data_IF_716985542086
#
_entry.id   IF_716985542086
#
_cell.length_a   1.000
_cell.length_b   1.000
_cell.length_c   1.000
_cell.angle_alpha   90.00
_cell.angle_beta   90.00
_cell.angle_gamma   90.00
#
_symmetry.space_group_name_H-M   'P 1'
#
loop_
_entity.id
_entity.type
_entity.pdbx_description
1 polymer ?
#
# COMPACT_ATOMS: atom_id res chain seq x y z
N UNK A 1 -19.35 9.60 17.18
CA UNK A 1 -19.55 10.88 16.60
C UNK A 1 -19.36 10.35 14.83
N UNK A 2 -20.33 10.74 13.74
CA UNK A 2 -19.70 10.72 12.71
C UNK A 2 -18.92 11.49 11.68
N UNK A 3 -18.01 11.48 11.06
CA UNK A 3 -17.26 12.31 10.17
C UNK A 3 -18.10 13.61 9.40
N UNK A 4 -18.08 14.30 8.69
CA UNK A 4 -18.65 15.58 7.98
C UNK A 4 -19.35 14.32 6.52
N UNK A 5 -18.49 12.86 6.13
CA UNK A 5 -19.00 12.19 5.05
C UNK A 5 -19.69 11.37 5.79
N UNK A 6 -20.31 11.28 7.03
CA UNK A 6 -21.18 10.58 7.37
C UNK A 6 -20.76 9.11 7.53
N UNK A 7 -19.43 9.18 7.95
CA UNK A 7 -18.81 7.41 8.28
C UNK A 7 -18.48 7.99 9.84
N UNK A 8 -18.46 6.75 10.08
CA UNK A 8 -18.00 6.27 11.71
C UNK A 8 -16.44 5.81 11.75
N UNK A 9 -15.48 5.97 11.06
CA UNK A 9 -14.02 5.91 10.92
C UNK A 9 -13.53 7.29 10.70
N UNK A 10 -12.46 7.66 12.07
CA UNK A 10 -11.13 8.48 12.16
C UNK A 10 -10.42 7.84 11.17
N UNK A 11 -10.32 8.60 9.91
CA UNK A 11 -9.19 7.99 9.08
C UNK A 11 -8.07 9.19 8.64
N UNK A 12 -7.21 9.63 9.17
CA UNK A 12 -6.56 10.99 9.25
C UNK A 12 -5.86 11.32 7.73
N UNK A 13 -5.96 10.65 7.08
CA UNK A 13 -5.38 10.45 5.41
C UNK A 13 -6.65 11.33 4.75
N UNK A 14 -8.10 11.48 5.15
CA UNK A 14 -9.16 11.84 5.16
C UNK A 14 -9.63 13.36 5.54
N UNK A 15 -10.20 14.21 4.18
CA UNK A 15 -10.15 15.68 4.89
C UNK A 15 -10.83 16.17 5.56
N UNK A 16 -12.25 15.15 5.66
CA UNK A 16 -13.34 14.99 6.57
C UNK A 16 -13.59 14.65 7.71
N UNK A 17 -12.18 14.02 8.38
CA UNK A 17 -12.41 13.53 9.52
C UNK A 17 -10.90 14.77 10.07
N UNK A 18 -10.08 15.18 8.89
CA UNK A 18 -9.21 16.20 9.41
C UNK A 18 -9.69 18.19 9.06
N UNK A 19 -11.14 17.85 8.90
CA UNK A 19 -11.83 19.15 8.87
C UNK A 19 -11.78 20.52 10.10
N UNK A 20 -11.74 20.29 11.32
CA UNK A 20 -11.23 21.10 12.13
C UNK A 20 -9.89 21.42 12.51
N UNK A 21 -8.63 20.46 12.02
CA UNK A 21 -7.69 20.96 11.98
C UNK A 21 -7.58 21.75 10.34
N UNK A 22 -7.62 21.33 9.46
CA UNK A 22 -8.03 22.53 8.23
C UNK A 22 -8.10 23.72 8.58
N UNK A 23 -9.82 23.53 9.48
CA UNK A 23 -9.81 24.78 9.52
C UNK A 23 -9.31 25.67 10.33
N UNK A 24 -8.61 25.46 11.49
CA UNK A 24 -7.35 26.22 12.66
C UNK A 24 -6.12 26.46 11.91
N UNK A 25 -5.90 25.71 10.67
CA UNK A 25 -4.40 25.42 10.31
C UNK A 25 -3.67 26.79 10.51
N UNK A 26 -3.86 27.68 9.90
CA UNK A 26 -3.41 28.91 9.95
C UNK A 26 -2.79 29.66 11.08
N UNK A 27 -3.06 28.75 12.44
CA UNK A 27 -3.22 29.67 13.66
C UNK A 27 -1.60 28.87 14.83
N UNK A 28 -1.23 27.88 13.85
CA UNK A 28 -0.47 27.03 14.24
C UNK A 28 0.69 26.39 13.53
N UNK A 29 1.52 26.27 13.77
CA UNK A 29 2.83 26.06 12.69
C UNK A 29 3.03 24.89 12.11
N UNK A 30 2.10 23.71 12.88
CA UNK A 30 1.99 22.32 12.06
C UNK A 30 0.79 21.91 12.81
N UNK A 31 -0.26 20.88 12.45
CA UNK A 31 -1.21 20.64 13.67
C UNK A 31 -1.46 18.77 12.36
N UNK A 32 -1.84 17.53 13.86
CA UNK A 32 -1.73 16.34 13.17
C UNK A 32 -2.32 15.79 14.26
N UNK A 33 -3.59 14.73 13.88
CA UNK A 33 -3.93 13.41 14.44
C UNK A 33 -3.74 12.20 14.56
N UNK A 34 -4.11 11.39 14.82
CA UNK A 34 -4.19 9.74 14.75
C UNK A 34 -5.45 9.19 14.66
N UNK A 35 -5.55 8.44 14.00
CA UNK A 35 -6.94 7.16 14.33
C UNK A 35 -6.76 6.79 15.86
N UNK A 36 -7.70 6.01 15.96
CA UNK A 36 -8.61 5.68 17.13
C UNK A 36 -7.37 4.32 17.68
N UNK A 37 -6.80 3.53 17.15
CA UNK A 37 -5.84 2.90 18.06
C UNK A 37 -4.21 3.52 17.19
N UNK A 38 -4.11 4.48 17.08
CA UNK A 38 -2.66 5.32 16.82
C UNK A 38 -1.73 4.37 15.97
N UNK A 39 -2.07 3.60 15.15
CA UNK A 39 -1.27 3.48 14.29
C UNK A 39 -0.97 4.12 12.96
N UNK A 40 -2.09 4.93 12.86
CA UNK A 40 -1.78 5.87 11.46
C UNK A 40 -1.41 7.44 11.73
N UNK A 41 -1.29 8.29 10.99
CA UNK A 41 -1.09 9.65 11.22
C UNK A 41 -1.95 10.29 10.08
N UNK A 42 -1.97 11.76 10.25
CA UNK A 42 -2.37 12.76 9.49
C UNK A 42 -1.93 14.34 9.91
N UNK A 43 -1.24 14.81 8.60
CA UNK A 43 -0.42 15.95 8.73
C UNK A 43 -1.09 17.38 8.07
N UNK A 44 -1.60 17.94 9.08
CA UNK A 44 -2.00 19.15 8.19
C UNK A 44 -0.55 20.43 8.54
N UNK A 45 -0.57 20.90 7.63
CA UNK A 45 0.30 22.08 7.04
C UNK A 45 -0.36 23.32 6.82
N UNK A 46 0.25 24.85 6.86
CA UNK A 46 -0.39 25.74 6.12
C UNK A 46 -1.38 25.52 4.83
N UNK A 47 -0.16 24.68 3.87
CA UNK A 47 -0.71 24.47 2.54
C UNK A 47 -2.06 23.32 2.69
N UNK A 48 -2.34 22.97 4.19
CA UNK A 48 -3.84 22.16 3.90
C UNK A 48 -3.01 20.00 4.67
N UNK A 49 -4.01 19.53 4.29
CA UNK A 49 -3.71 18.23 4.44
C UNK A 49 -2.49 17.68 3.85
N UNK A 50 -1.35 16.84 4.35
CA UNK A 50 -0.61 16.23 3.73
C UNK A 50 -1.01 14.98 3.04
N UNK A 51 -0.55 14.87 1.83
CA UNK A 51 -0.62 13.24 1.47
C UNK A 51 -0.11 12.29 2.09
N UNK A 52 -0.57 10.99 2.37
CA UNK A 52 0.89 10.60 3.29
C UNK A 52 1.44 10.01 2.17
N UNK A 53 1.72 10.00 0.83
CA UNK A 53 2.98 9.39 0.51
C UNK A 53 3.77 10.59 0.08
N UNK A 54 3.39 11.64 0.18
CA UNK A 54 4.33 12.82 0.15
C UNK A 54 4.93 12.97 1.63
N UNK A 55 4.19 12.70 2.78
CA UNK A 55 4.97 12.45 4.02
C UNK A 55 5.71 11.72 4.35
N UNK A 56 5.72 10.56 3.54
CA UNK A 56 6.31 8.98 4.00
C UNK A 56 7.94 9.52 3.12
N UNK A 57 7.47 10.57 1.85
CA UNK A 57 8.78 10.34 1.16
C UNK A 57 9.87 11.42 1.91
N UNK A 58 9.40 12.66 2.75
CA UNK A 58 9.92 13.93 3.66
C UNK A 58 10.64 12.75 4.30
N UNK A 59 9.52 12.29 5.08
CA UNK A 59 10.26 11.33 6.31
C UNK A 59 11.10 10.71 6.18
N UNK A 60 11.30 10.15 5.16
CA UNK A 60 12.54 9.24 4.38
C UNK A 60 13.61 10.13 4.48
N UNK A 61 13.15 11.66 3.29
CA UNK A 61 14.47 12.56 3.17
C UNK A 61 15.17 12.84 4.61
N UNK A 62 14.15 13.06 5.28
CA UNK A 62 14.95 14.09 6.28
C UNK A 62 15.79 13.06 7.50
N UNK A 63 15.53 11.78 7.66
CA UNK A 63 15.87 11.00 8.70
C UNK A 63 17.32 10.42 8.23
N UNK A 64 16.78 10.16 7.27
CA UNK A 64 18.55 9.64 6.69
C UNK A 64 19.29 10.55 6.42
N UNK A 65 18.88 11.55 6.43
CA UNK A 65 20.36 12.99 6.28
C UNK A 65 20.29 13.41 7.88
N UNK A 66 19.79 12.87 8.86
CA UNK A 66 20.11 13.37 10.14
C UNK A 66 19.61 12.56 11.41
N UNK A 67 20.01 11.22 11.13
CA UNK A 67 19.86 10.31 11.68
C UNK A 67 21.81 9.60 11.69
N UNK A 68 22.47 10.19 12.29
CA UNK A 68 24.09 9.19 11.87
C UNK A 68 24.36 8.32 12.56
N UNK A 69 23.93 8.05 13.28
CA UNK A 69 23.84 6.84 14.18
C UNK A 69 23.35 5.10 13.51
N UNK A 70 22.51 5.82 12.52
CA UNK A 70 21.69 5.28 11.77
C UNK A 70 22.92 4.00 11.06
N UNK A 71 22.85 2.75 10.68
CA UNK A 71 23.77 1.95 10.03
C UNK A 71 23.72 2.71 8.55
N UNK A 72 24.85 2.99 7.96
CA UNK A 72 25.01 3.25 6.45
C UNK A 72 24.27 2.13 5.69
N UNK A 73 24.04 0.79 5.62
CA UNK A 73 23.49 -0.10 5.39
C UNK A 73 22.03 0.11 5.25
N UNK A 74 21.37 0.23 6.26
CA UNK A 74 19.94 0.15 7.27
C UNK A 74 19.16 0.80 5.34
N UNK A 75 17.94 0.26 5.58
CA UNK A 75 17.10 0.10 4.11
C UNK A 75 15.99 1.19 4.57
N UNK A 76 15.22 1.39 2.89
CA UNK A 76 14.30 2.17 3.14
C UNK A 76 12.87 0.98 3.18
N UNK A 77 11.66 0.68 3.83
CA UNK A 77 10.68 -0.08 3.60
C UNK A 77 9.62 0.64 2.93
N UNK A 78 9.05 0.05 1.91
CA UNK A 78 7.82 0.26 1.13
C UNK A 78 7.05 -0.52 1.04
N UNK A 79 5.86 -0.52 0.42
CA UNK A 79 4.90 -1.30 -0.31
C UNK A 79 4.77 -0.85 -1.60
N UNK A 80 4.45 -2.17 -2.18
CA UNK A 80 4.48 -2.13 -3.54
C UNK A 80 3.87 -1.25 -4.26
N UNK A 81 2.76 -0.65 -3.53
CA UNK A 81 1.14 0.06 -3.57
C UNK A 81 1.91 1.82 -3.28
N UNK A 82 3.33 1.81 -2.71
CA UNK A 82 3.42 3.29 -1.95
C UNK A 82 4.23 3.82 -3.61
N UNK A 83 4.14 5.26 -3.23
CA UNK A 83 4.80 6.38 -4.08
C UNK A 83 5.88 6.00 -4.60
N UNK A 84 6.13 5.72 -6.05
CA UNK A 84 7.47 5.78 -6.75
C UNK A 84 8.70 7.03 -6.57
N UNK A 85 8.33 7.85 -5.91
CA UNK A 85 8.70 9.32 -5.48
C UNK A 85 9.96 8.85 -4.12
N UNK A 86 9.10 7.83 -3.60
CA UNK A 86 10.22 7.36 -2.67
C UNK A 86 11.75 6.36 -3.27
N UNK A 87 11.34 5.81 -4.24
CA UNK A 87 12.57 5.21 -5.18
C UNK A 87 13.38 6.47 -5.85
N UNK A 88 13.01 7.38 -5.91
CA UNK A 88 13.69 8.57 -6.77
C UNK A 88 14.72 9.27 -5.38
N UNK A 89 14.00 9.30 -3.99
CA UNK A 89 14.40 9.70 -2.85
C UNK A 89 15.44 8.73 -2.35
N UNK A 90 15.36 7.70 -2.35
CA UNK A 90 16.10 6.47 -2.04
C UNK A 90 17.60 6.51 -2.51
N UNK A 91 17.15 6.46 -4.45
CA UNK A 91 18.29 6.44 -4.97
C UNK A 91 19.43 7.49 -5.05
N UNK A 92 18.88 9.41 -4.37
CA UNK A 92 19.47 9.82 -4.44
C UNK A 92 20.35 9.91 -2.64
N UNK A 93 19.61 9.31 -1.74
CA UNK A 93 20.47 9.01 -0.47
C UNK A 93 21.20 7.61 -0.40
N UNK A 94 21.37 7.20 -1.75
CA UNK A 94 22.13 5.84 -1.88
C UNK A 94 21.43 5.18 -0.96
N UNK A 95 20.53 4.69 -0.59
CA UNK A 95 19.51 3.78 0.13
C UNK A 95 19.35 2.54 -0.62
N UNK A 96 19.18 1.47 -0.38
CA UNK A 96 18.52 0.19 -1.14
C UNK A 96 17.01 0.37 0.10
N UNK A 97 16.50 0.17 -1.15
CA UNK A 97 14.75 -0.34 -1.25
C UNK A 97 14.42 -1.86 -1.04
N UNK A 98 13.19 -1.86 -0.01
CA UNK A 98 12.71 -2.92 0.77
C UNK A 98 11.07 -3.16 0.25
N UNK A 99 11.14 -3.16 -0.97
CA UNK A 99 9.62 -3.04 -1.57
C UNK A 99 9.17 -3.91 -1.30
N UNK A 100 7.72 -4.46 -0.87
CA UNK A 100 7.19 -5.57 0.20
C UNK A 100 5.64 -5.61 -0.35
N UNK A 101 5.02 -6.69 -0.38
CA UNK A 101 3.59 -7.03 -0.37
C UNK A 101 2.93 -5.76 0.51
N UNK A 102 1.74 -5.72 0.21
CA UNK A 102 0.87 -4.48 1.42
C UNK A 102 0.37 -5.92 2.56
N UNK A 103 1.02 -5.11 3.91
CA UNK A 103 1.03 -5.04 5.47
C UNK A 103 2.35 -5.28 6.26
N UNK A 104 2.12 -4.64 6.74
CA UNK A 104 3.53 -3.95 7.90
C UNK A 104 3.90 -5.09 8.34
N UNK A 105 4.04 -5.93 9.14
CA UNK A 105 4.41 -7.43 9.26
C UNK A 105 5.52 -7.84 8.05
N UNK A 106 5.38 -7.37 7.14
CA UNK A 106 6.98 -7.43 6.55
C UNK A 106 8.26 -7.39 6.79
N UNK A 107 7.63 -5.72 7.32
CA UNK A 107 9.03 -4.83 7.89
C UNK A 107 9.54 -5.33 9.25
N UNK A 108 8.77 -6.53 9.89
CA UNK A 108 8.96 -6.21 11.66
C UNK A 108 10.24 -6.83 11.50
N UNK A 109 11.06 -7.71 10.85
CA UNK A 109 11.93 -8.12 11.25
C UNK A 109 13.24 -7.38 10.60
N UNK A 110 13.31 -6.59 9.72
CA UNK A 110 14.46 -5.43 9.33
C UNK A 110 14.00 -4.50 10.47
N UNK A 111 12.97 -4.14 11.31
CA UNK A 111 13.19 -3.06 11.85
C UNK A 111 13.89 -3.31 13.34
N UNK A 112 13.14 -4.37 13.44
CA UNK A 112 13.62 -5.25 15.36
C UNK A 112 15.20 -5.46 15.08
N UNK A 113 16.07 -5.55 14.05
CA UNK A 113 17.01 -6.04 14.09
C UNK A 113 18.29 -4.77 13.09
N UNK A 114 17.52 -3.94 13.25
CA UNK A 114 17.91 -2.37 12.41
C UNK A 114 18.57 -2.47 10.88
N UNK A 115 17.99 -3.38 10.25
CA UNK A 115 18.57 -3.68 8.60
C UNK A 115 17.70 -2.88 8.16
N UNK A 116 16.46 -2.19 8.65
CA UNK A 116 15.38 -1.14 7.80
C UNK A 116 15.58 0.40 8.81
N UNK A 117 15.52 0.97 8.24
CA UNK A 117 15.56 2.36 9.36
C UNK A 117 14.58 2.85 9.07
N UNK A 118 13.58 2.72 8.07
CA UNK A 118 12.14 3.56 7.84
C UNK A 118 11.39 2.27 7.33
N UNK A 119 10.07 2.18 7.74
CA UNK A 119 8.84 1.61 7.23
C UNK A 119 7.66 2.34 6.93
N UNK A 120 7.21 2.09 5.67
CA UNK A 120 6.12 3.02 5.72
C UNK A 120 4.99 2.33 4.62
N UNK A 121 3.72 2.58 4.69
CA UNK A 121 2.22 2.42 3.96
C UNK A 121 1.79 3.44 3.01
N UNK A 122 0.90 3.69 2.45
CA UNK A 122 0.53 4.94 1.76
C UNK A 122 -0.86 4.85 2.71
N UNK A 123 -1.09 3.72 3.31
CA UNK A 123 -2.68 3.90 4.45
C UNK A 123 -1.83 5.32 5.51
N UNK A 124 -0.78 5.74 5.54
CA UNK A 124 0.06 6.09 6.42
C UNK A 124 0.27 5.90 8.04
N UNK A 125 0.60 4.71 7.75
CA UNK A 125 0.94 3.98 8.77
C UNK A 125 2.69 3.25 8.68
N UNK A 126 3.33 3.90 9.79
CA UNK A 126 5.08 4.48 9.32
C UNK A 126 5.94 3.56 10.81
N UNK A 127 6.94 3.24 10.43
CA UNK A 127 7.85 3.25 11.32
C UNK A 127 9.12 3.52 11.17
N UNK A 128 10.23 3.37 12.36
CA UNK A 128 11.36 3.88 12.28
C UNK A 128 12.07 3.94 13.53
N UNK A 129 13.78 3.47 13.41
CA UNK A 129 14.65 3.54 14.58
C UNK A 129 14.26 4.66 15.48
N UNK A 130 14.75 4.71 16.52
CA UNK A 130 15.48 6.01 17.58
C UNK A 130 16.84 5.97 16.64
N UNK A 131 17.25 7.37 16.95
CA UNK A 131 17.87 8.23 16.90
C UNK A 131 19.28 7.23 17.28
N UNK A 132 19.76 6.33 17.88
CA UNK A 132 21.16 5.64 18.40
C UNK A 132 21.03 3.93 17.31
N UNK A 133 19.70 4.23 16.61
CA UNK A 133 19.92 3.41 15.56
C UNK A 133 19.19 1.79 16.70
N UNK A 134 18.35 1.99 17.46
CA UNK A 134 17.81 0.43 18.03
C UNK A 134 16.55 0.60 17.65
N UNK A 135 15.57 -0.15 17.52
CA UNK A 135 14.18 -0.01 17.15
C UNK A 135 13.56 0.23 18.31
N UNK A 136 12.21 1.24 17.39
CA UNK A 136 11.63 1.61 18.36
C UNK A 136 10.36 0.52 18.62
N UNK A 137 9.96 0.46 17.81
CA UNK A 137 8.53 -0.32 17.30
C UNK A 137 8.63 -1.28 15.93
N UNK A 138 8.38 -2.41 15.76
CA UNK A 138 8.30 -3.59 15.19
C UNK A 138 6.69 -3.33 13.98
N UNK A 139 6.04 -2.47 14.85
CA UNK A 139 4.61 -2.23 14.38
C UNK A 139 4.19 -0.92 13.61
N UNK A 140 3.52 -0.08 13.06
CA UNK A 140 3.20 1.24 12.53
C UNK A 140 2.50 2.08 14.14
N UNK A 141 3.06 2.99 14.10
CA UNK A 141 2.97 4.26 15.12
C UNK A 141 2.83 5.74 14.49
N UNK A 142 1.42 6.09 14.56
CA UNK A 142 0.67 7.29 14.00
C UNK A 142 1.46 8.48 15.32
N UNK A 143 1.80 8.29 15.86
CA UNK A 143 2.43 9.61 17.33
C UNK A 143 3.88 9.58 16.76
N UNK A 144 4.44 8.92 16.50
CA UNK A 144 6.14 9.37 16.27
C UNK A 144 6.29 9.89 15.00
N UNK A 145 6.03 9.39 14.16
CA UNK A 145 5.25 10.07 12.50
C UNK A 145 4.93 11.46 12.88
N UNK A 146 3.78 11.81 13.46
CA UNK A 146 3.39 13.26 14.00
C UNK A 146 4.42 13.68 14.56
N UNK A 147 5.36 13.16 16.00
CA UNK A 147 6.15 14.06 16.43
C UNK A 147 7.47 14.48 15.75
N UNK A 148 7.57 13.53 14.62
CA UNK A 148 8.27 13.72 13.58
C UNK A 148 7.92 15.49 12.90
N UNK A 149 6.82 15.26 12.24
CA UNK A 149 6.53 16.42 11.54
C UNK A 149 6.60 17.99 12.27
N UNK A 150 6.44 17.55 13.60
CA UNK A 150 7.13 19.18 14.67
C UNK A 150 8.65 19.11 14.83
N UNK A 151 9.46 18.12 14.86
CA UNK A 151 11.00 17.85 14.86
C UNK A 151 11.24 18.64 13.58
N UNK A 152 10.48 17.96 12.40
CA UNK A 152 10.93 18.60 11.11
C UNK A 152 10.69 20.06 10.76
N UNK A 153 9.15 20.61 11.38
CA UNK A 153 8.94 22.11 11.12
C UNK A 153 9.86 23.30 12.22
N UNK A 154 10.49 22.33 13.62
CA UNK A 154 11.15 23.36 14.32
C UNK A 154 12.43 23.37 13.79
N UNK A 155 13.33 22.60 13.48
CA UNK A 155 14.59 22.28 12.65
C UNK A 155 15.02 23.00 11.35
N UNK A 156 13.90 22.93 10.31
CA UNK A 156 14.08 23.24 9.00
C UNK A 156 13.14 24.69 9.25
N UNK A 157 12.66 25.35 9.88
CA UNK A 157 11.83 26.74 10.39
C UNK A 157 11.06 26.85 9.13
N UNK A 158 10.48 25.35 8.33
CA UNK A 158 9.52 25.24 7.26
C UNK A 158 8.84 23.91 7.80
N UNK A 159 7.53 23.74 7.67
CA UNK A 159 6.59 22.72 7.80
C UNK A 159 7.15 21.32 6.72
N UNK A 160 6.54 19.94 6.59
CA UNK A 160 7.19 19.02 6.10
C UNK A 160 6.34 19.35 4.58
N UNK A 161 5.21 20.27 4.24
CA UNK A 161 4.16 20.45 3.38
C UNK A 161 5.17 21.27 2.00
N UNK A 162 6.36 22.16 2.94
CA UNK A 162 7.11 23.11 2.17
C UNK A 162 8.24 22.28 1.51
N UNK A 163 8.77 21.56 2.22
CA UNK A 163 9.68 20.14 2.07
C UNK A 163 9.42 19.46 0.98
N UNK A 164 8.00 18.72 0.66
CA UNK A 164 7.49 18.21 0.05
C UNK A 164 7.80 18.91 -1.33
N UNK A 165 7.44 19.87 -1.34
CA UNK A 165 7.35 20.95 -2.86
C UNK A 165 8.73 20.76 -3.40
N UNK A 166 10.02 20.69 -2.58
CA UNK A 166 11.06 20.63 -3.21
C UNK A 166 11.28 19.55 -3.73
N UNK A 167 11.43 18.24 -2.46
CA UNK A 167 11.46 17.35 -3.50
C UNK A 167 10.44 16.77 -5.01
N UNK A 168 9.38 17.59 -4.90
CA UNK A 168 8.46 17.73 -5.99
C UNK A 168 8.73 18.32 -7.33
N UNK A 169 9.96 19.56 -6.90
CA UNK A 169 10.59 20.28 -7.93
C UNK A 169 11.94 19.52 -8.51
N UNK A 170 12.26 18.46 -7.04
CA UNK A 170 13.68 17.86 -7.41
C UNK A 170 13.08 16.70 -8.68
N UNK A 171 12.28 15.49 -8.02
CA UNK A 171 12.27 14.89 -8.90
C UNK A 171 10.98 14.36 -9.95
N UNK A 172 10.31 15.84 -9.84
CA UNK A 172 8.44 15.50 -10.49
C UNK A 172 7.74 15.26 -9.07
N UNK A 173 6.54 15.71 -9.62
CA UNK A 173 4.74 15.82 -9.02
C UNK A 173 4.40 15.17 -9.35
N UNK A 174 4.27 13.61 -8.83
CA UNK A 174 3.53 12.52 -9.18
C UNK A 174 1.84 12.63 -8.34
N UNK A 175 0.96 12.85 -9.19
CA UNK A 175 -0.36 12.47 -9.45
C UNK A 175 -0.79 10.77 -9.17
N UNK A 176 -1.32 10.78 -7.90
CA UNK A 176 -1.70 9.46 -7.54
C UNK A 176 -3.41 9.18 -7.03
N UNK A 177 -4.26 8.18 -7.48
CA UNK A 177 -5.32 7.70 -7.07
C UNK A 177 -5.70 6.26 -7.04
N UNK A 178 -6.35 5.80 -6.21
CA UNK A 178 -7.18 4.51 -5.79
C UNK A 178 -8.70 4.51 -6.62
N UNK A 179 -8.79 3.18 -6.85
CA UNK A 179 -10.16 3.16 -7.66
C UNK A 179 -10.81 1.60 -6.53
N UNK A 180 -11.90 1.65 -5.83
CA UNK A 180 -12.38 0.31 -5.21
C UNK A 180 -13.32 -0.17 -6.09
N UNK A 181 -13.78 -1.17 -5.58
CA UNK A 181 -14.89 -1.93 -6.52
C UNK A 181 -15.24 -3.35 -6.36
N UNK A 182 -16.70 -3.66 -6.05
CA UNK A 182 -17.03 -5.05 -5.44
C UNK A 182 -16.48 -6.25 -6.03
N UNK A 183 -16.21 -7.33 -5.32
CA UNK A 183 -15.72 -8.60 -5.84
C UNK A 183 -16.33 -9.69 -5.26
N UNK A 184 -16.70 -10.84 -5.64
CA UNK A 184 -17.02 -11.66 -5.01
C UNK A 184 -15.81 -12.57 -4.55
N UNK A 185 -15.82 -13.48 -4.09
CA UNK A 185 -14.72 -14.22 -3.21
C UNK A 185 -13.90 -15.01 -4.55
N UNK A 186 -14.77 -15.31 -5.53
CA UNK A 186 -14.04 -16.09 -6.92
C UNK A 186 -13.48 -15.41 -7.76
N UNK A 187 -13.64 -13.92 -7.87
CA UNK A 187 -12.89 -12.70 -8.89
C UNK A 187 -11.80 -12.11 -7.96
N UNK A 188 -11.66 -12.21 -6.14
CA UNK A 188 -10.68 -11.98 -5.54
C UNK A 188 -9.41 -12.92 -6.10
N UNK A 189 -9.79 -14.39 -5.65
CA UNK A 189 -9.20 -15.50 -5.86
C UNK A 189 -8.59 -15.10 -7.33
N UNK A 190 -9.59 -15.05 -8.26
CA UNK A 190 -8.97 -14.54 -9.68
C UNK A 190 -7.48 -13.65 -9.88
N UNK A 191 -8.04 -12.34 -9.30
CA UNK A 191 -7.09 -11.44 -9.31
C UNK A 191 -5.98 -12.14 -8.38
N UNK A 192 -5.95 -12.71 -7.26
CA UNK A 192 -5.06 -13.10 -6.45
C UNK A 192 -3.79 -13.94 -7.31
N UNK A 193 -4.36 -14.44 -8.35
CA UNK A 193 -3.57 -15.34 -9.16
C UNK A 193 -3.15 -15.00 -9.93
N UNK A 194 -3.53 -13.59 -10.50
CA UNK A 194 -3.39 -12.93 -12.22
C UNK A 194 -1.37 -13.10 -12.35
N UNK A 195 -1.43 -13.72 -13.35
CA UNK A 195 -0.01 -13.78 -13.54
C UNK A 195 0.57 -12.89 -14.76
N UNK A 196 1.82 -12.61 -15.03
CA UNK A 196 2.05 -11.75 -15.83
C UNK A 196 1.71 -11.74 -17.16
N UNK A 197 2.08 -13.39 -17.56
CA UNK A 197 1.59 -13.95 -19.08
C UNK A 197 0.28 -13.37 -19.46
N UNK A 198 -0.47 -12.98 -18.39
CA UNK A 198 -2.13 -12.65 -18.40
C UNK A 198 -2.41 -11.33 -19.03
N UNK A 199 -1.12 -10.77 -19.12
CA UNK A 199 -1.38 -9.16 -19.22
C UNK A 199 -1.05 -9.17 -21.16
N UNK A 200 -2.08 -9.13 -21.60
CA UNK A 200 -1.98 -9.23 -23.20
C UNK A 200 -1.30 -7.92 -23.70
N UNK A 201 -1.53 -6.39 -23.21
CA UNK A 201 -1.04 -5.35 -24.01
C UNK A 201 0.43 -5.58 -23.18
N UNK A 202 1.08 -4.88 -24.30
CA UNK A 202 2.61 -4.06 -24.26
C UNK A 202 2.69 -2.46 -23.87
N UNK A 203 1.49 -2.10 -23.82
CA UNK A 203 1.49 -0.75 -23.40
C UNK A 203 0.59 -0.33 -22.33
N UNK A 204 0.74 0.70 -21.46
CA UNK A 204 -0.17 1.40 -20.28
C UNK A 204 0.17 2.56 -20.79
N UNK A 205 -1.44 3.48 -20.85
CA UNK A 205 -1.43 4.93 -21.31
C UNK A 205 -0.76 5.00 -22.31
N UNK A 206 -0.49 4.54 -23.62
CA UNK A 206 0.33 4.87 -24.51
C UNK A 206 1.87 4.82 -24.28
N UNK A 207 2.22 4.23 -23.55
CA UNK A 207 3.65 4.07 -23.08
C UNK A 207 4.31 2.33 -22.82
N UNK A 208 5.17 2.26 -23.59
CA UNK A 208 5.56 0.79 -23.74
C UNK A 208 6.07 0.19 -22.11
N UNK A 209 5.34 -0.42 -21.23
CA UNK A 209 5.14 -1.44 -20.55
C UNK A 209 6.73 -1.71 -19.90
N UNK A 210 7.40 -1.77 -19.31
CA UNK A 210 8.67 -1.77 -18.61
C UNK A 210 9.11 -3.15 -17.83
N UNK A 211 7.99 -3.37 -16.79
CA UNK A 211 7.82 -4.29 -16.19
C UNK A 211 6.50 -4.35 -15.41
N UNK A 212 5.96 -5.94 -15.53
CA UNK A 212 4.96 -6.68 -14.43
C UNK A 212 5.08 -7.36 -13.15
N UNK A 213 4.58 -6.93 -12.37
CA UNK A 213 5.07 -7.65 -10.83
C UNK A 213 3.87 -8.46 -10.35
N UNK A 214 4.11 -9.82 -10.24
CA UNK A 214 3.14 -10.79 -9.22
C UNK A 214 4.23 -11.01 -7.76
N UNK A 215 5.30 -10.71 -7.63
CA UNK A 215 5.96 -10.70 -6.71
C UNK A 215 6.46 -9.23 -6.44
N UNK A 216 7.03 -9.40 -4.45
CA UNK A 216 7.67 -7.69 -4.31
C UNK A 216 9.06 -8.00 -4.41
N UNK A 217 10.09 -7.25 -5.21
CA UNK A 217 11.45 -7.21 -5.13
C UNK A 217 12.22 -7.53 -3.99
N UNK A 218 11.82 -7.01 -3.22
CA UNK A 218 12.22 -6.85 -2.00
C UNK A 218 12.90 -8.37 -0.89
N UNK A 219 11.15 -9.01 -1.22
CA UNK A 219 11.42 -10.23 -0.31
C UNK A 219 10.98 -11.72 -1.15
N UNK A 220 10.78 -11.60 -2.57
CA UNK A 220 9.98 -12.29 -3.36
C UNK A 220 8.85 -13.19 -3.45
N UNK A 221 7.94 -12.19 -2.21
CA UNK A 221 6.62 -12.77 -1.56
C UNK A 221 5.72 -12.48 -2.80
N UNK A 222 4.47 -12.92 -3.15
CA UNK A 222 3.32 -12.94 -3.57
C UNK A 222 2.55 -11.09 -3.22
N UNK A 223 2.52 -10.37 -4.42
CA UNK A 223 2.13 -9.39 -3.91
C UNK A 223 0.27 -10.01 -3.99
N UNK A 224 -0.13 -10.78 -4.39
CA UNK A 224 -1.45 -10.98 -4.01
C UNK A 224 -2.26 -10.33 -5.48
N UNK A 225 -1.85 -10.12 -6.49
CA UNK A 225 -2.66 -9.51 -7.78
C UNK A 225 -1.51 -9.05 -8.27
N UNK A 226 -1.21 -7.78 -9.16
CA UNK A 226 -0.12 -7.75 -10.35
C UNK A 226 -0.58 -6.21 -9.93
N UNK A 227 1.02 -5.80 -10.37
CA UNK A 227 1.14 -4.30 -10.45
C UNK A 227 2.13 -4.03 -11.97
N UNK A 228 1.70 -3.22 -12.51
CA UNK A 228 2.19 -2.79 -14.15
C UNK A 228 2.73 -1.32 -14.34
N UNK A 229 4.18 -1.24 -15.04
CA UNK A 229 4.89 -0.12 -14.41
C UNK A 229 5.11 0.16 -16.24
N UNK A 230 5.05 1.37 -16.30
CA UNK A 230 5.80 2.14 -17.36
C UNK A 230 6.73 3.22 -16.79
N UNK A 231 7.14 4.27 -17.88
CA UNK A 231 8.33 4.58 -17.34
C UNK A 231 7.94 6.33 -17.35
N UNK A 232 6.33 6.83 -17.42
CA UNK A 232 5.76 8.01 -16.44
C UNK A 232 4.56 7.81 -15.26
N UNK A 233 4.31 6.30 -15.19
CA UNK A 233 3.37 5.57 -13.97
C UNK A 233 3.15 4.38 -14.22
N UNK A 234 2.12 3.61 -13.06
CA UNK A 234 2.19 2.28 -13.02
C UNK A 234 0.88 2.27 -12.48
N UNK A 235 0.26 1.07 -12.40
CA UNK A 235 -0.81 0.56 -11.49
C UNK A 235 -0.63 -0.72 -10.79
N UNK A 236 -0.92 -0.47 -9.58
CA UNK A 236 -1.27 -2.19 -8.66
C UNK A 236 -2.75 -2.73 -8.43
N UNK A 237 -2.98 -3.88 -8.81
CA UNK A 237 -4.54 -4.17 -8.64
C UNK A 237 -4.32 -5.09 -7.65
N UNK A 238 -5.04 -5.43 -6.51
CA UNK A 238 -5.13 -6.76 -5.67
C UNK A 238 -6.31 -6.54 -5.27
N UNK A 239 -6.87 -7.81 -4.34
CA UNK A 239 -8.95 -8.13 -3.35
C UNK A 239 -7.86 -7.36 -1.88
N UNK A 240 -8.73 -6.86 -1.67
CA UNK A 240 -8.78 -6.58 -0.31
C UNK A 240 -8.99 -7.95 0.73
N UNK A 241 -8.02 -7.80 1.47
CA UNK A 241 -7.73 -9.22 2.49
C UNK A 241 -9.16 -8.88 3.43
N UNK A 242 -9.66 -7.79 3.64
CA UNK A 242 -10.77 -7.59 4.80
C UNK A 242 -11.82 -7.26 4.12
N UNK A 243 -12.06 -7.35 3.25
CA UNK A 243 -13.33 -6.47 2.60
C UNK A 243 -13.61 -7.40 1.06
N UNK A 244 -14.95 -7.15 1.21
CA UNK A 244 -15.45 -7.72 0.13
C UNK A 244 -15.47 -6.77 -1.62
N UNK A 245 -14.22 -6.17 -1.87
CA UNK A 245 -13.35 -5.43 -2.88
C UNK A 245 -12.31 -5.67 -3.16
N UNK A 246 -11.98 -5.11 -4.64
CA UNK A 246 -10.89 -5.41 -5.02
C UNK A 246 -10.29 -3.60 -5.43
N UNK A 247 -8.77 -3.35 -4.67
CA UNK A 247 -8.29 -2.01 -5.22
C UNK A 247 -7.51 -2.13 -6.39
N UNK A 248 -7.56 -0.55 -7.14
CA UNK A 248 -6.54 -0.51 -8.37
C UNK A 248 -5.95 0.96 -7.73
N UNK A 249 -4.49 0.87 -7.48
CA UNK A 249 -3.76 2.04 -7.33
C UNK A 249 -3.19 2.30 -8.37
N UNK A 250 -3.18 3.59 -8.65
CA UNK A 250 -2.09 4.35 -10.06
C UNK A 250 -1.35 5.29 -9.22
N UNK A 251 -0.71 5.99 -9.90
CA UNK A 251 0.53 7.21 -10.14
C UNK A 251 0.75 7.23 -11.16
N UNK A 252 1.05 8.86 -11.56
CA UNK A 252 1.11 9.54 -12.92
C UNK A 252 2.35 10.71 -12.14
N UNK A 253 3.34 10.54 -12.90
CA UNK A 253 4.27 11.55 -13.30
C UNK A 253 4.28 12.61 -14.78
N UNK A 254 3.18 12.14 -15.40
CA UNK A 254 2.46 12.94 -16.77
C UNK A 254 1.57 13.71 -16.33
N UNK A 255 0.70 13.95 -15.13
CA UNK A 255 -0.18 14.57 -14.79
C UNK A 255 -1.88 13.81 -14.30
N UNK A 256 -2.65 14.70 -14.25
CA UNK A 256 -3.91 13.72 -13.82
C UNK A 256 -4.86 13.51 -14.93
N UNK A 257 -4.42 13.84 -16.41
CA UNK A 257 -5.08 13.09 -17.66
C UNK A 257 -4.16 11.39 -18.28
N UNK A 258 -3.46 11.97 -17.62
CA UNK A 258 -2.30 10.47 -17.70
C UNK A 258 -2.70 8.92 -16.99
N UNK A 259 -2.93 9.89 -15.60
CA UNK A 259 -3.42 9.17 -14.65
C UNK A 259 -4.72 8.52 -14.56
N UNK A 260 -5.28 9.41 -15.32
CA UNK A 260 -6.73 8.68 -15.69
C UNK A 260 -7.15 7.88 -16.52
N UNK A 261 -6.02 7.87 -17.89
CA UNK A 261 -5.88 7.00 -18.77
C UNK A 261 -5.29 5.48 -18.07
N UNK A 262 -4.54 5.46 -16.88
CA UNK A 262 -4.16 4.49 -16.58
C UNK A 262 -4.94 3.79 -15.78
N UNK A 263 -6.07 4.27 -14.84
CA UNK A 263 -7.23 4.10 -14.24
C UNK A 263 -8.18 3.11 -15.20
N UNK A 264 -8.20 3.39 -16.12
CA UNK A 264 -9.34 2.77 -17.08
C UNK A 264 -8.80 1.59 -18.19
N UNK A 265 -7.20 1.82 -18.13
CA UNK A 265 -6.44 0.84 -19.26
C UNK A 265 -6.28 -0.63 -17.65
N UNK A 266 -6.07 -0.08 -16.53
CA UNK A 266 -5.88 -1.11 -15.74
C UNK A 266 -7.46 -1.74 -14.99
N UNK A 267 -8.49 -0.74 -15.11
CA UNK A 267 -9.89 -1.27 -14.87
C UNK A 267 -9.96 -2.09 -15.58
N UNK A 268 -10.08 -1.99 -17.27
CA UNK A 268 -10.33 -3.09 -18.40
C UNK A 268 -9.28 -4.31 -18.45
N UNK A 269 -8.05 -3.99 -17.70
CA UNK A 269 -7.07 -5.26 -17.40
C UNK A 269 -7.71 -6.19 -16.15
N UNK A 270 -8.25 -5.39 -15.17
CA UNK A 270 -8.87 -6.39 -14.00
C UNK A 270 -10.08 -7.35 -14.62
N UNK A 271 -11.10 -6.32 -15.60
CA UNK A 271 -12.43 -6.82 -15.48
C UNK A 271 -11.93 -8.22 -16.23
N UNK A 272 -11.26 -8.18 -17.50
CA UNK A 272 -11.51 -9.06 -18.09
C UNK A 272 -10.72 -10.41 -17.23
N UNK A 273 -9.66 -10.17 -16.56
CA UNK A 273 -8.65 -11.28 -15.47
C UNK A 273 -10.01 -11.77 -14.34
N UNK A 274 -10.69 -10.98 -13.80
CA UNK A 274 -11.88 -11.49 -13.08
C UNK A 274 -13.17 -12.41 -13.53
N UNK A 275 -13.21 -11.71 -14.71
CA UNK A 275 -14.31 -12.37 -15.66
C UNK A 275 -14.41 -13.87 -16.28
N UNK A 276 -12.54 -14.20 -16.65
CA UNK A 276 -12.37 -15.21 -16.95
C UNK A 276 -12.66 -16.21 -16.08
N UNK A 277 -13.17 -17.46 -16.56
CA UNK A 277 -13.24 -18.65 -15.73
C UNK A 277 -11.49 -19.08 -15.36
N UNK A 278 -11.46 -19.79 -14.26
CA UNK A 278 -10.14 -20.08 -13.92
C UNK A 278 -9.39 -21.15 -14.36
N UNK A 279 -8.29 -21.37 -15.19
CA UNK A 279 -7.46 -21.74 -16.30
C UNK A 279 -7.34 -22.94 -15.21
N UNK A 280 -7.90 -23.98 -15.63
CA UNK A 280 -7.57 -25.32 -14.71
C UNK A 280 -8.29 -25.83 -13.51
N UNK A 281 -9.78 -25.43 -13.15
CA UNK A 281 -10.13 -26.34 -12.17
C UNK A 281 -10.58 -27.79 -13.30
N UNK A 282 -9.95 -28.97 -13.27
CA UNK A 282 -10.96 -30.24 -13.88
C UNK A 282 -12.86 -29.86 -13.49
N UNK A 283 -12.74 -29.85 -14.57
CA UNK A 283 -14.21 -30.34 -14.23
C UNK A 283 -14.68 -31.59 -13.63
N UNK A 284 -15.83 -30.93 -12.41
CA UNK A 284 -15.87 -32.46 -11.55
C UNK A 284 -16.20 -33.45 -12.11
N UNK A 285 -16.25 -34.81 -12.48
CA UNK A 285 -16.76 -35.73 -13.68
C UNK A 285 -17.85 -35.93 -12.39
N UNK A 286 -18.81 -36.11 -13.49
CA UNK A 286 -20.12 -36.70 -12.62
C UNK A 286 -20.05 -37.52 -11.88
N UNK A 287 -20.21 -37.66 -10.57
CA UNK A 287 -20.69 -38.84 -9.57
C UNK A 287 -21.09 -39.73 -9.88
N UNK A 288 -20.71 -40.83 -10.28
CA UNK A 288 -21.34 -42.11 -10.54
C UNK A 288 -21.98 -42.61 -9.43
N UNK A 289 -22.90 -42.70 -9.55
CA UNK A 289 -24.17 -43.63 -8.31
C UNK A 289 -23.57 -44.70 -8.16
N UNK A 290 -23.30 -44.59 -6.78
CA UNK A 290 -22.46 -45.89 -6.19
C UNK A 290 -23.86 -46.60 -5.95
N UNK A 291 -23.76 -48.17 -6.62
CA UNK A 291 -24.82 -49.03 -5.95
C UNK A 291 -25.05 -49.82 -4.43
N UNK A 292 -26.25 -49.21 -4.31
CA UNK A 292 -26.51 -50.06 -2.84
C UNK A 292 -25.95 -51.15 -2.62
N UNK A 293 -25.09 -51.62 -1.39
CA UNK A 293 -24.98 -53.24 -1.02
C UNK A 293 -26.93 -53.75 -0.96
N UNK A 294 -26.25 -55.00 -1.18
CA UNK A 294 -27.82 -55.99 -1.04
C UNK A 294 -27.51 -56.24 0.50
N UNK A 295 -28.97 -56.37 0.57
CA UNK A 295 -29.20 -56.86 2.09
C UNK A 295 -29.02 -58.34 2.27
N UNK A 296 -28.02 -58.63 3.41
CA UNK A 296 -27.74 -59.86 4.07
C UNK A 296 -28.63 -60.35 4.92
N UNK A 297 -29.20 -61.86 4.85
CA UNK A 297 -30.20 -62.05 5.96
C UNK A 297 -29.62 -62.75 6.69
N UNK A 298 -30.17 -62.35 8.02
CA UNK A 298 -29.91 -62.72 8.95
C UNK A 298 -30.62 -64.34 9.34
N UNK A 299 -29.89 -65.34 9.95
CA UNK A 299 -30.00 -66.34 10.22
C UNK A 299 -30.58 -66.49 11.64
N UNK A 300 -31.82 -66.58 12.44
CA UNK A 300 -32.44 -66.98 14.01
C UNK A 300 -31.89 -67.98 14.12
N UNK A 301 -31.50 -67.63 15.44
CA UNK A 301 -31.34 -68.82 16.98
C UNK A 301 -32.33 -68.26 17.66
N UNK A 302 -32.72 -69.16 18.44
CA UNK A 302 -33.84 -70.03 19.50
C UNK A 302 -32.64 -69.69 20.87
N UNK A 303 -33.07 -69.84 21.91
CA UNK A 303 -33.26 -70.36 24.15
C UNK A 303 -32.15 -70.51 23.74
N UNK A 304 -31.17 -69.69 25.16
CA UNK A 304 -31.86 -70.08 26.32
C UNK A 304 -32.07 -69.04 26.89
#
# INVERSE_FOLDING_TARGET
TVDWDARILMDPPSPYAMQRLLDIKDRYDIAFACDTDHDRHGVVTHAGLLAPNHYLSVMIDYLFQHRPQWSAQAAIGKTVVSTSLIDRVGARLQRRLYEVPVGFKWFAPGLQDGTLGFAGEESAGAAFLRRDGSAWTTDKDGIVPALLAAEITARRGRDPGALYAELANEFGNPVADRVEAAATREQKARLAALAPERIETGELAGEKIESILDKAPGNDAPIGGIKVIAKSGWFAARPSGTEDIYKIYAESYAGAEHLQRILKEAQTIVDRAIAAPAAGSPASAPATPEAAPAASAAPSTTRR
#
